data_IF_598748605947
#
_entry.id   IF_598748605947
#
_cell.length_a   1.000
_cell.length_b   1.000
_cell.length_c   1.000
_cell.angle_alpha   90.00
_cell.angle_beta   90.00
_cell.angle_gamma   90.00
#
_symmetry.space_group_name_H-M   'P 1'
#
loop_
_entity.id
_entity.type
_entity.pdbx_description
1 polymer ?
#
# COMPACT_ATOMS: atom_id res chain seq x y z
N UNK A 1 -14.47 7.49 19.34
CA UNK A 1 -14.80 7.06 18.37
C UNK A 1 -13.48 5.94 17.59
N UNK A 2 -13.19 5.45 18.07
CA UNK A 2 -11.31 4.81 18.16
C UNK A 2 -12.10 3.51 16.93
N UNK A 3 -12.15 3.89 15.40
CA UNK A 3 -12.04 3.12 14.27
C UNK A 3 -10.16 3.12 14.00
N UNK A 4 -9.69 2.04 14.68
CA UNK A 4 -8.54 1.63 14.25
C UNK A 4 -8.40 1.38 13.00
N UNK A 5 -7.60 2.38 11.76
CA UNK A 5 -7.45 2.34 10.53
C UNK A 5 -6.93 0.83 10.02
N UNK A 6 -7.37 -0.28 9.10
CA UNK A 6 -7.02 -1.51 8.44
C UNK A 6 -6.32 -1.26 7.39
N UNK A 7 -4.82 -1.64 7.27
CA UNK A 7 -3.57 -1.57 6.46
C UNK A 7 -4.01 -2.89 6.13
N UNK A 8 -3.81 -2.84 4.49
CA UNK A 8 -2.89 -3.91 4.16
C UNK A 8 -2.11 -3.81 3.15
N UNK A 9 -1.08 -4.96 3.53
CA UNK A 9 0.25 -5.16 2.47
C UNK A 9 0.56 -5.99 1.82
N UNK A 10 0.58 -5.40 0.67
CA UNK A 10 0.71 -6.51 -0.75
C UNK A 10 1.78 -6.06 -1.67
N UNK A 11 2.65 -6.84 -2.07
CA UNK A 11 3.56 -8.01 -2.34
C UNK A 11 5.36 -7.34 -1.94
N UNK A 12 4.93 -7.61 -0.61
CA UNK A 12 6.49 -7.21 0.49
C UNK A 12 7.17 -8.65 0.10
N UNK A 13 8.66 -8.42 0.19
CA UNK A 13 9.29 -9.04 0.77
C UNK A 13 9.41 -9.22 2.29
N UNK A 14 9.94 -10.31 2.90
CA UNK A 14 10.15 -10.12 4.63
C UNK A 14 10.81 -9.39 5.21
N UNK A 15 11.95 -8.60 4.88
CA UNK A 15 12.59 -7.37 5.40
C UNK A 15 11.94 -5.65 5.49
N UNK A 16 11.08 -5.65 4.08
CA UNK A 16 10.38 -4.36 3.85
C UNK A 16 9.23 -5.11 4.84
N UNK A 17 8.89 -5.49 4.79
CA UNK A 17 7.35 -6.18 5.45
C UNK A 17 7.29 -5.80 7.26
N UNK A 18 8.19 -6.40 7.33
CA UNK A 18 8.43 -6.26 9.08
C UNK A 18 8.53 -4.96 9.07
N UNK A 19 9.37 -3.83 8.57
CA UNK A 19 9.55 -2.33 8.93
C UNK A 19 8.23 -1.87 9.22
N UNK A 20 7.24 -2.13 7.90
CA UNK A 20 6.28 -1.62 7.60
C UNK A 20 5.12 -1.60 8.66
N UNK A 21 5.00 -3.41 9.06
CA UNK A 21 4.04 -3.82 10.07
C UNK A 21 4.67 -2.70 11.51
N UNK A 22 5.81 -2.45 11.52
CA UNK A 22 6.16 -2.12 13.30
C UNK A 22 5.65 -0.68 13.13
N UNK A 23 5.56 -0.38 11.97
CA UNK A 23 5.02 1.40 12.17
C UNK A 23 3.77 1.64 12.03
N UNK A 24 3.21 0.58 11.34
CA UNK A 24 1.22 0.28 11.72
C UNK A 24 1.10 0.19 13.17
N UNK A 25 1.94 -0.78 13.49
CA UNK A 25 1.58 -0.81 14.73
C UNK A 25 1.88 -0.05 16.45
N UNK A 26 3.00 0.30 15.71
CA UNK A 26 3.20 1.69 16.19
C UNK A 26 2.25 2.89 16.45
N UNK A 27 1.56 2.69 15.15
CA UNK A 27 0.31 4.07 14.78
C UNK A 27 -0.83 3.33 15.55
N UNK A 28 -1.04 2.31 15.90
CA UNK A 28 -2.55 1.71 16.90
C UNK A 28 -3.37 1.21 15.50
N UNK A 29 -2.87 1.05 14.53
CA UNK A 29 -3.71 0.54 13.27
C UNK A 29 -3.64 -1.08 12.91
N UNK A 30 -4.33 -1.12 12.37
CA UNK A 30 -4.63 -3.05 12.27
C UNK A 30 -3.87 -3.38 11.15
N UNK A 31 -3.24 -4.28 10.75
CA UNK A 31 -2.30 -5.41 10.22
C UNK A 31 -2.88 -6.64 9.10
N UNK A 32 -2.83 -6.68 8.09
CA UNK A 32 -3.05 -7.74 7.33
C UNK A 32 -2.31 -7.59 6.22
N UNK A 33 -1.55 -8.73 6.47
CA UNK A 33 -0.52 -9.21 4.97
C UNK A 33 -1.05 -9.37 4.01
N UNK A 34 -1.59 -9.82 3.19
CA UNK A 34 -1.83 -10.52 1.57
C UNK A 34 -0.55 -11.21 1.21
N UNK A 35 -0.78 -12.87 1.16
CA UNK A 35 0.58 -13.55 0.05
C UNK A 35 0.82 -12.80 -1.10
N UNK A 36 1.54 -12.70 -1.62
CA UNK A 36 2.45 -12.28 -2.83
C UNK A 36 1.82 -13.39 -4.16
N UNK A 37 0.90 -14.08 -3.69
CA UNK A 37 0.36 -15.07 -4.88
C UNK A 37 -0.29 -14.53 -5.91
N UNK A 38 -0.08 -14.53 -7.47
CA UNK A 38 -1.05 -13.67 -8.18
C UNK A 38 -2.21 -14.31 -8.03
N UNK A 39 -2.58 -15.34 -8.17
CA UNK A 39 -3.55 -16.45 -8.50
C UNK A 39 -4.85 -15.68 -7.60
N UNK A 40 -4.35 -14.78 -6.33
CA UNK A 40 -5.47 -14.75 -5.12
C UNK A 40 -6.42 -13.29 -5.54
N UNK A 41 -5.69 -12.33 -6.31
CA UNK A 41 -6.10 -11.32 -7.03
C UNK A 41 -7.49 -11.51 -7.93
N UNK A 42 -7.36 -11.87 -8.66
CA UNK A 42 -8.36 -13.01 -9.78
C UNK A 42 -9.78 -13.07 -9.33
N UNK A 43 -9.69 -12.70 -8.02
CA UNK A 43 -11.55 -13.96 -7.34
C UNK A 43 -12.25 -11.94 -6.98
N UNK A 44 -13.41 -12.10 -7.46
CA UNK A 44 -14.24 -10.98 -6.89
C UNK A 44 -14.10 -10.07 -5.61
N UNK A 45 -13.66 -10.71 -5.18
CA UNK A 45 -13.85 -10.01 -3.43
C UNK A 45 -11.77 -10.40 -3.03
N UNK A 46 -11.24 -9.27 -3.99
CA UNK A 46 -10.00 -8.87 -2.94
C UNK A 46 -9.79 -8.72 -1.64
N UNK A 47 -9.27 -9.46 -0.27
CA UNK A 47 -9.48 -8.70 0.59
C UNK A 47 -9.06 -7.25 0.84
N UNK A 48 -7.65 -7.27 0.25
CA UNK A 48 -7.23 -5.81 0.25
C UNK A 48 -8.67 -4.56 0.05
N UNK A 49 -9.13 -4.70 -0.79
CA UNK A 49 -10.37 -3.72 -1.09
C UNK A 49 -11.30 -3.71 0.09
N UNK A 50 -11.23 -4.04 0.92
CA UNK A 50 -11.62 -3.62 2.18
C UNK A 50 -11.16 -3.24 3.29
N UNK A 51 -10.05 -3.12 3.11
CA UNK A 51 -8.74 -2.17 4.05
C UNK A 51 -9.21 -0.73 3.83
N UNK A 52 -8.56 0.09 4.66
CA UNK A 52 -8.80 1.62 4.77
C UNK A 52 -7.48 2.29 3.93
N UNK A 53 -6.29 1.51 3.94
CA UNK A 53 -5.02 1.83 3.57
C UNK A 53 -4.68 0.52 2.81
N UNK A 54 -4.05 0.96 1.50
CA UNK A 54 -3.61 -0.33 0.63
C UNK A 54 -1.97 -0.15 0.95
N UNK A 55 -1.03 -0.77 1.13
CA UNK A 55 0.47 -0.32 0.97
C UNK A 55 0.86 -1.67 -0.07
N UNK A 56 1.24 -0.44 -1.29
CA UNK A 56 1.34 -2.06 -2.43
C UNK A 56 3.27 -1.51 -2.66
N UNK A 57 3.73 -2.63 -2.29
CA UNK A 57 5.20 -2.49 -2.56
C UNK A 57 5.65 -2.66 -4.61
N UNK A 58 6.53 -1.89 -4.82
CA UNK A 58 7.19 -2.19 -6.28
C UNK A 58 8.45 -2.43 -6.05
N UNK A 59 9.01 -3.05 -6.39
CA UNK A 59 10.25 -4.19 -6.03
C UNK A 59 11.69 -3.32 -7.42
N UNK A 60 10.84 -3.23 -8.40
CA UNK A 60 11.55 -2.74 -9.60
C UNK A 60 10.64 -1.91 -10.59
N UNK A 61 10.71 -1.08 -11.39
CA UNK A 61 9.99 0.01 -12.81
C UNK A 61 9.68 -1.01 -13.80
N UNK A 62 9.91 -2.31 -13.43
CA UNK A 62 9.70 -2.81 -14.80
C UNK A 62 8.68 -3.78 -14.49
N UNK A 63 8.41 -3.61 -13.00
CA UNK A 63 7.16 -5.18 -12.74
C UNK A 63 6.38 -4.32 -13.14
N UNK A 64 5.70 -5.56 -13.57
CA UNK A 64 4.02 -5.60 -13.82
C UNK A 64 3.36 -6.09 -13.11
N UNK A 65 2.38 -4.94 -12.16
CA UNK A 65 1.65 -5.19 -11.33
C UNK A 65 0.29 -6.04 -12.66
N UNK A 66 -0.19 -7.35 -11.89
CA UNK A 66 -1.28 -7.88 -12.78
C UNK A 66 -2.56 -6.66 -12.80
N UNK A 67 -2.71 -6.89 -14.18
CA UNK A 67 -3.62 -5.84 -14.68
C UNK A 67 -5.19 -5.84 -13.80
N UNK A 68 -5.16 -6.57 -13.52
CA UNK A 68 -6.88 -7.09 -12.96
C UNK A 68 -6.41 -6.66 -11.02
N UNK A 69 -5.32 -6.60 -10.34
CA UNK A 69 -5.07 -5.83 -9.36
C UNK A 69 -4.48 -4.87 -9.85
N UNK A 70 -4.08 -4.04 -10.71
CA UNK A 70 -3.46 -2.87 -11.00
C UNK A 70 -5.32 -2.12 -11.30
N UNK A 71 -6.35 -2.57 -11.50
CA UNK A 71 -7.77 -2.24 -12.37
C UNK A 71 -8.65 -1.82 -10.92
N UNK A 72 -8.52 -2.88 -10.10
CA UNK A 72 -9.06 -2.99 -8.13
C UNK A 72 -8.34 -1.69 -7.68
N UNK A 73 -6.95 -1.73 -7.75
CA UNK A 73 -6.27 -0.71 -6.80
C UNK A 73 -6.84 0.98 -7.65
N UNK A 74 -6.36 0.93 -9.30
CA UNK A 74 -6.76 2.19 -9.34
C UNK A 74 -7.95 2.44 -8.80
N UNK A 75 -9.33 2.33 -8.37
CA UNK A 75 -10.47 3.15 -8.10
C UNK A 75 -10.52 3.35 -6.14
N UNK A 76 -9.41 2.53 -5.80
CA UNK A 76 -9.20 2.47 -4.31
C UNK A 76 -8.38 4.03 -3.62
N UNK A 77 -8.67 4.41 -2.83
CA UNK A 77 -8.58 5.96 -2.68
C UNK A 77 -7.49 5.98 -1.67
N UNK A 78 -7.18 4.94 -0.80
CA UNK A 78 -6.27 4.75 -0.37
C UNK A 78 -4.81 4.20 -0.50
N UNK A 79 -4.65 4.05 -2.01
CA UNK A 79 -3.35 3.34 -2.47
C UNK A 79 -2.36 3.96 -1.93
N UNK A 80 -0.53 3.56 -1.24
CA UNK A 80 0.19 4.10 -0.71
C UNK A 80 1.17 2.79 -1.41
N UNK A 81 1.95 3.80 -2.11
CA UNK A 81 2.70 2.69 -3.39
C UNK A 81 4.26 3.02 -2.67
N UNK A 82 4.83 1.67 -2.01
CA UNK A 82 6.33 1.77 -1.63
C UNK A 82 7.14 1.31 -2.71
N UNK A 83 8.67 1.67 -2.62
CA UNK A 83 9.43 1.29 -3.20
C UNK A 83 10.53 2.13 -3.41
N UNK A 84 11.79 1.07 -3.19
CA UNK A 84 13.37 1.89 -3.96
C UNK A 84 13.85 2.56 -4.38
N UNK A 85 12.51 2.81 -5.83
CA UNK A 85 12.87 3.32 -7.20
C UNK A 85 12.22 4.78 -6.89
N UNK A 86 12.47 5.88 -7.32
CA UNK A 86 11.48 7.22 -7.42
C UNK A 86 10.23 7.21 -8.53
N UNK A 87 9.20 7.77 -7.34
CA UNK A 87 7.75 7.62 -8.85
C UNK A 87 8.17 7.39 -9.77
N UNK A 88 8.57 8.67 -10.62
CA UNK A 88 9.09 9.16 -11.89
C UNK A 88 9.26 7.67 -12.91
N UNK A 89 10.21 6.79 -12.37
CA UNK A 89 10.02 5.65 -12.88
C UNK A 89 9.10 4.61 -12.91
N UNK A 90 8.14 4.66 -12.68
CA UNK A 90 6.89 3.93 -12.71
C UNK A 90 5.98 5.02 -13.81
N UNK A 91 6.14 4.96 -14.83
CA UNK A 91 4.93 5.93 -16.27
C UNK A 91 3.46 5.29 -15.96
N UNK A 92 2.98 4.01 -15.84
CA UNK A 92 1.88 3.74 -16.01
C UNK A 92 1.05 2.48 -14.99
N UNK A 93 1.58 2.53 -13.57
CA UNK A 93 1.14 1.86 -12.60
C UNK A 93 0.14 2.15 -12.38
N UNK A 94 0.46 3.48 -11.63
CA UNK A 94 -0.97 4.75 -11.01
C UNK A 94 -0.85 5.92 -11.29
N UNK A 95 -2.07 6.54 -11.93
CA UNK A 95 -2.08 7.80 -12.62
C UNK A 95 -1.82 8.66 -11.22
N UNK A 96 -2.32 8.40 -10.41
CA UNK A 96 -2.10 8.77 -9.19
C UNK A 96 -2.66 8.16 -7.87
N UNK A 97 -1.94 7.28 -7.35
CA UNK A 97 -1.72 6.92 -5.76
C UNK A 97 -2.00 8.17 -4.88
N UNK A 98 -2.65 7.79 -3.62
CA UNK A 98 -2.66 8.15 -2.66
C UNK A 98 -1.54 9.54 -1.62
N UNK A 99 -0.46 8.29 -1.89
CA UNK A 99 1.21 8.30 -1.69
C UNK A 99 1.75 7.67 -2.38
N UNK A 100 3.29 8.12 -2.51
CA UNK A 100 4.29 7.37 -3.03
C UNK A 100 5.20 7.71 -1.77
N UNK A 101 6.10 6.52 -1.42
CA UNK A 101 7.10 6.61 -0.39
C UNK A 101 7.79 5.69 -0.90
N UNK A 102 8.94 6.57 -1.09
CA UNK A 102 10.20 5.61 -1.68
C UNK A 102 11.40 5.27 -0.19
N UNK A 103 11.53 3.93 -0.58
CA UNK A 103 12.30 3.62 0.72
C UNK A 103 13.53 3.52 0.31
N UNK A 104 14.30 3.75 1.30
CA UNK A 104 13.93 3.46 3.13
C UNK A 104 13.44 4.96 3.20
N UNK A 105 11.83 5.16 3.85
CA UNK A 105 11.42 5.72 4.79
C UNK A 105 11.28 5.65 6.27
N UNK A 106 11.65 6.92 6.70
CA UNK A 106 11.59 7.06 8.11
C UNK A 106 9.97 6.67 8.65
N UNK A 107 10.02 6.51 10.07
CA UNK A 107 8.82 6.75 11.45
C UNK A 107 7.86 8.31 10.51
N UNK A 108 8.66 9.10 10.52
CA UNK A 108 7.83 10.32 9.94
C UNK A 108 7.46 10.65 9.22
N UNK A 109 7.37 9.98 8.20
CA UNK A 109 7.18 9.97 6.71
C UNK A 109 6.20 9.16 6.62
N UNK A 110 5.82 8.25 7.04
CA UNK A 110 4.71 7.01 7.33
C UNK A 110 3.63 7.50 8.12
N UNK A 111 4.00 8.42 9.03
CA UNK A 111 2.63 8.77 10.33
C UNK A 111 2.40 10.25 9.39
N UNK A 112 3.08 10.96 8.49
CA UNK A 112 2.37 12.00 8.18
C UNK A 112 1.76 11.41 6.81
N UNK A 113 2.00 10.35 5.93
CA UNK A 113 1.30 10.12 5.12
C UNK A 113 -0.07 9.17 5.77
N UNK A 114 -0.20 8.53 6.68
CA UNK A 114 -0.93 8.34 7.61
C UNK A 114 -2.17 9.38 8.06
N UNK A 115 -1.56 10.53 8.96
CA UNK A 115 -2.32 11.95 9.11
C UNK A 115 -3.06 12.42 7.77
N UNK A 116 -2.22 12.90 6.91
CA UNK A 116 -3.09 12.87 5.82
C UNK A 116 -4.28 12.55 5.48
N UNK A 117 -4.32 10.93 5.30
CA UNK A 117 -5.68 10.27 5.31
C UNK A 117 -6.47 10.64 6.27
N UNK A 118 -6.22 10.25 7.36
CA UNK A 118 -6.78 10.75 8.10
C UNK A 118 -8.25 12.22 8.04
N UNK A 119 -7.36 12.77 7.51
CA UNK A 119 -7.92 14.53 6.85
C UNK A 119 -8.22 14.73 6.03
N UNK A 120 -8.08 13.80 4.91
CA UNK A 120 -8.81 13.75 3.70
C UNK A 120 -10.09 13.24 4.32
N UNK A 121 -11.42 14.24 3.33
CA UNK A 121 -12.71 13.84 3.18
C UNK A 121 -13.02 12.96 1.77
N UNK A 122 -13.19 11.64 2.46
CA UNK A 122 -13.22 10.53 1.84
C UNK A 122 -14.38 10.54 1.45
#
# INVERSE_FOLDING_TARGET
>A
MNNSIRCSLVNYDGGSQALLQQYIRRAGCQESTLPTSPTLYAEDANPAMSSDLIFLHLSSPEESVQKDLATQLRHHQGVVITSPFPKQQFQDLFTEPFAFLTEPFSYAQFNKCLLTYCQTPI
#
